data_IF_221697591511
#
_entry.id   IF_221697591511
#
_cell.length_a   1.000
_cell.length_b   1.000
_cell.length_c   1.000
_cell.angle_alpha   90.00
_cell.angle_beta   90.00
_cell.angle_gamma   90.00
#
_symmetry.space_group_name_H-M   'P 1'
#
loop_
_entity.id
_entity.type
_entity.pdbx_description
1 polymer ?
#
# COMPACT_ATOMS: atom_id res chain seq x y z
N UNK A 1 -7.32 -8.29 13.73
CA UNK A 1 -7.99 -8.09 13.09
C UNK A 1 -8.88 -7.49 12.04
N UNK A 2 -10.26 -7.59 11.86
CA UNK A 2 -11.26 -8.55 11.33
C UNK A 2 -11.33 -7.10 10.33
N UNK A 3 -11.08 -6.89 8.84
CA UNK A 3 -11.41 -6.09 7.93
C UNK A 3 -12.82 -5.62 7.72
N UNK A 4 -13.61 -6.76 7.83
CA UNK A 4 -15.21 -6.28 8.37
C UNK A 4 -15.39 -5.27 9.26
N UNK A 5 -14.40 -4.89 10.24
CA UNK A 5 -14.97 -3.34 10.84
C UNK A 5 -14.62 -2.09 10.30
N UNK A 6 -13.66 -2.22 8.94
CA UNK A 6 -13.87 -0.82 8.37
C UNK A 6 -14.95 -0.93 7.04
N UNK A 7 -15.72 -2.07 7.05
CA UNK A 7 -16.53 -1.86 5.94
C UNK A 7 -18.00 -1.42 6.40
N UNK A 8 -18.59 -0.26 6.42
CA UNK A 8 -19.99 0.41 6.33
C UNK A 8 -20.63 -0.45 6.08
N UNK A 9 -21.61 -0.37 6.56
CA UNK A 9 -23.24 -1.61 6.53
C UNK A 9 -23.93 -1.37 5.29
N UNK A 10 -23.99 0.51 4.75
CA UNK A 10 -24.65 0.30 3.49
C UNK A 10 -23.21 0.07 2.52
N UNK A 11 -21.95 -0.47 2.90
CA UNK A 11 -21.46 -1.08 1.90
C UNK A 11 -21.36 -2.78 1.29
N UNK A 12 -21.51 -2.99 2.64
CA UNK A 12 -21.84 -4.30 2.88
C UNK A 12 -23.23 -4.96 1.87
N UNK A 13 -24.16 -4.00 2.38
CA UNK A 13 -25.34 -4.39 0.92
C UNK A 13 -24.82 -3.74 -0.16
N UNK A 14 -24.08 -3.08 -0.54
CA UNK A 14 -23.94 -2.27 -2.11
C UNK A 14 -23.08 -3.82 -2.72
N UNK A 15 -22.45 -4.81 -2.12
CA UNK A 15 -21.62 -5.75 -2.25
C UNK A 15 -22.50 -6.46 -2.33
N UNK A 16 -23.34 -6.93 -1.87
CA UNK A 16 -24.34 -8.00 -1.85
C UNK A 16 -25.58 -7.84 -2.62
N UNK A 17 -26.09 -6.63 -2.86
CA UNK A 17 -27.12 -6.48 -3.77
C UNK A 17 -25.93 -5.94 -5.41
N UNK A 18 -24.98 -5.97 -5.65
CA UNK A 18 -24.78 -5.38 -6.89
C UNK A 18 -24.84 -4.14 -7.40
N UNK A 19 -25.14 -3.29 -6.92
CA UNK A 19 -25.35 -1.86 -6.89
C UNK A 19 -24.32 -0.89 -6.93
N UNK A 20 -23.45 -1.14 -8.70
CA UNK A 20 -22.62 -0.24 -8.56
C UNK A 20 -23.24 0.95 -9.98
N UNK A 21 -23.64 2.07 -8.92
CA UNK A 21 -23.90 3.38 -9.80
C UNK A 21 -22.77 4.59 -9.73
N UNK A 22 -21.77 3.91 -8.94
CA UNK A 22 -20.44 4.79 -9.19
C UNK A 22 -19.57 3.98 -8.46
N UNK A 23 -17.91 3.93 -8.98
CA UNK A 23 -17.15 3.23 -8.30
C UNK A 23 -16.49 3.15 -7.04
N UNK A 24 -17.61 2.30 -6.35
CA UNK A 24 -16.83 2.93 -4.97
C UNK A 24 -18.37 1.94 -4.05
N UNK A 25 -17.60 0.92 -3.64
CA UNK A 25 -18.23 0.31 -2.45
C UNK A 25 -18.48 0.72 -1.37
N UNK A 26 -17.54 0.90 -1.17
CA UNK A 26 -16.61 1.62 0.53
C UNK A 26 -15.88 2.41 0.35
N UNK A 27 -15.72 3.40 0.69
CA UNK A 27 -15.35 5.32 1.04
C UNK A 27 -13.83 4.61 1.37
N UNK A 28 -13.63 3.47 2.16
CA UNK A 28 -12.67 3.45 3.39
C UNK A 28 -11.97 5.07 3.65
N UNK A 29 -12.67 5.42 3.63
CA UNK A 29 -11.71 6.95 4.90
C UNK A 29 -11.87 6.58 6.25
N UNK A 30 -12.75 5.98 7.04
CA UNK A 30 -11.81 5.25 8.32
C UNK A 30 -11.52 4.72 8.51
N UNK A 31 -10.82 3.73 7.15
CA UNK A 31 -9.73 3.26 7.20
C UNK A 31 -8.29 4.02 7.02
N UNK A 32 -8.30 5.14 6.31
CA UNK A 32 -7.68 5.86 6.23
C UNK A 32 -7.17 6.81 7.37
N UNK A 33 -8.41 7.27 8.07
CA UNK A 33 -8.27 8.05 9.17
C UNK A 33 -7.86 6.91 10.29
N UNK A 34 -7.69 5.61 10.50
CA UNK A 34 -7.27 4.94 11.37
C UNK A 34 -6.01 4.73 11.39
N UNK A 35 -5.56 4.38 9.95
CA UNK A 35 -4.34 4.00 9.86
C UNK A 35 -3.17 5.93 9.84
N UNK A 36 -3.69 6.92 9.58
CA UNK A 36 -3.41 8.29 9.74
C UNK A 36 -3.24 8.33 11.12
N UNK A 37 -4.00 8.10 12.20
CA UNK A 37 -3.84 8.38 13.07
C UNK A 37 -2.58 7.43 13.85
N UNK A 38 -2.52 6.17 13.83
CA UNK A 38 -1.54 5.31 14.21
C UNK A 38 -0.01 5.88 12.99
N UNK A 39 0.03 6.40 12.26
CA UNK A 39 1.21 6.90 11.52
C UNK A 39 1.44 8.37 12.94
N UNK A 40 0.32 9.40 13.07
CA UNK A 40 0.70 10.27 13.90
C UNK A 40 1.10 9.79 15.16
N UNK A 41 0.82 8.49 15.62
CA UNK A 41 1.17 8.50 17.12
C UNK A 41 2.84 7.98 17.08
N UNK A 42 3.25 7.19 15.90
CA UNK A 42 4.33 7.11 15.36
C UNK A 42 5.55 8.37 15.33
N UNK A 43 5.17 8.92 14.22
CA UNK A 43 5.62 9.85 13.77
C UNK A 43 5.32 11.28 13.86
N UNK A 44 4.61 11.57 14.28
CA UNK A 44 4.37 13.18 15.18
C UNK A 44 3.10 13.62 14.18
N UNK A 45 3.35 13.38 12.64
CA UNK A 45 2.11 13.94 12.01
C UNK A 45 1.64 12.49 11.22
N UNK A 46 0.01 12.74 11.19
CA UNK A 46 -0.66 11.67 10.45
C UNK A 46 -0.27 11.58 8.37
N UNK A 47 0.48 12.94 8.32
CA UNK A 47 0.98 12.37 6.88
C UNK A 47 2.19 12.16 6.57
N UNK A 48 2.80 12.10 7.41
CA UNK A 48 4.36 11.27 7.11
C UNK A 48 4.48 10.96 6.50
N UNK A 49 5.64 11.03 5.56
CA UNK A 49 5.83 10.36 4.02
C UNK A 49 7.00 10.00 4.21
N UNK A 50 7.20 8.82 3.59
CA UNK A 50 8.25 7.64 3.24
C UNK A 50 9.84 8.28 3.69
N UNK A 51 9.84 9.67 3.38
CA UNK A 51 11.20 10.31 3.50
C UNK A 51 11.33 10.91 4.95
N UNK A 52 10.09 10.85 5.45
CA UNK A 52 10.18 11.69 6.79
C UNK A 52 10.19 9.94 8.07
N UNK A 53 9.26 9.36 7.73
CA UNK A 53 9.97 7.94 8.21
C UNK A 53 11.35 7.53 8.31
N UNK A 54 11.91 7.39 6.97
CA UNK A 54 13.82 7.05 7.05
C UNK A 54 14.14 8.18 7.90
N UNK A 55 13.92 9.47 7.55
CA UNK A 55 15.05 10.39 8.27
C UNK A 55 14.69 10.03 10.13
N UNK A 56 13.38 9.86 10.47
CA UNK A 56 13.41 9.32 12.07
C UNK A 56 13.49 8.03 12.15
N UNK A 57 14.59 7.15 11.69
CA UNK A 57 14.36 5.55 11.58
C UNK A 57 15.81 5.18 12.61
N UNK A 58 16.78 6.07 12.70
CA UNK A 58 17.43 5.61 13.83
C UNK A 58 16.49 5.85 15.66
N UNK A 59 16.53 7.28 15.47
CA UNK A 59 16.33 7.36 16.32
C UNK A 59 14.70 6.52 17.23
N UNK A 60 13.69 6.05 16.66
CA UNK A 60 12.61 5.35 16.61
C UNK A 60 12.63 4.18 16.31
N UNK A 61 13.91 3.78 15.63
CA UNK A 61 13.91 2.04 15.10
C UNK A 61 12.62 1.78 14.42
N UNK A 62 12.56 2.33 13.40
CA UNK A 62 11.79 2.22 12.12
C UNK A 62 12.20 1.54 11.24
N UNK A 63 11.52 0.67 10.22
CA UNK A 63 12.42 -0.29 9.37
C UNK A 63 12.33 0.64 7.93
N UNK A 64 13.03 0.18 7.06
CA UNK A 64 12.31 0.50 5.83
C UNK A 64 10.79 -0.29 5.21
N UNK A 65 10.31 0.55 5.02
CA UNK A 65 8.85 0.28 4.30
C UNK A 65 8.45 0.57 2.87
N UNK A 66 7.99 -0.99 2.16
CA UNK A 66 7.66 -1.28 0.89
C UNK A 66 6.39 -1.18 0.77
N UNK A 67 5.60 -0.59 0.13
CA UNK A 67 3.95 -0.85 -0.63
C UNK A 67 3.71 -0.98 -2.05
N UNK A 68 3.32 -2.10 -2.30
CA UNK A 68 2.38 -2.27 -3.94
C UNK A 68 1.11 -1.53 -3.82
N UNK A 69 1.19 -0.86 -5.40
CA UNK A 69 -0.23 -0.67 -5.69
C UNK A 69 -0.27 -1.16 -7.07
N UNK A 70 -1.56 -1.57 -7.81
CA UNK A 70 -1.61 -1.74 -8.76
C UNK A 70 -2.42 0.00 -9.77
N UNK A 71 -1.52 -0.14 -10.77
CA UNK A 71 -1.70 1.39 -11.18
C UNK A 71 -2.68 0.75 -12.94
N UNK A 72 -4.04 0.84 -12.66
CA UNK A 72 -4.67 0.42 -13.38
C UNK A 72 -4.94 1.46 -14.61
N UNK A 73 -4.60 2.75 -15.07
CA UNK A 73 -4.14 3.31 -15.92
C UNK A 73 -2.95 3.27 -17.16
N UNK A 74 -2.04 2.34 -16.53
CA UNK A 74 -0.89 2.18 -16.93
C UNK A 74 -0.66 0.72 -17.24
N UNK A 75 -1.66 -0.34 -16.64
CA UNK A 75 -1.76 -1.49 -16.14
C UNK A 75 -0.49 -2.21 -15.34
N UNK A 76 0.21 -1.33 -14.57
CA UNK A 76 1.64 -1.92 -14.14
C UNK A 76 1.68 -1.42 -12.39
N UNK A 77 2.10 -2.72 -11.48
CA UNK A 77 2.48 -2.65 -10.43
C UNK A 77 3.57 -1.19 -10.19
N UNK A 78 3.21 -0.60 -9.10
CA UNK A 78 4.06 0.25 -8.84
C UNK A 78 4.61 -0.36 -7.77
N UNK A 79 5.95 0.52 -7.23
CA UNK A 79 6.51 0.41 -5.73
C UNK A 79 6.41 1.18 -5.07
N UNK A 80 5.58 1.53 -3.67
CA UNK A 80 5.96 3.11 -3.31
C UNK A 80 6.56 2.60 -1.89
N UNK A 81 7.76 3.29 -1.53
CA UNK A 81 9.25 2.88 -0.32
C UNK A 81 9.54 4.37 -0.23
N UNK A 82 10.56 4.42 0.11
CA UNK A 82 11.78 5.99 0.28
C UNK A 82 12.75 5.93 -0.90
N UNK A 83 12.62 4.74 -1.49
CA UNK A 83 13.49 4.63 -2.70
C UNK A 83 13.24 5.13 -4.11
N UNK A 84 11.82 5.03 -3.98
CA UNK A 84 10.96 5.28 -5.08
C UNK A 84 9.84 6.58 -5.48
N UNK A 85 9.40 6.18 -3.93
CA UNK A 85 8.49 7.50 -3.92
C UNK A 85 8.55 8.49 -2.36
N UNK A 86 9.96 9.01 -2.16
CA UNK A 86 10.11 9.50 -1.11
C UNK A 86 8.92 10.74 -0.37
N UNK A 87 8.63 11.39 -1.32
CA UNK A 87 7.46 12.66 -1.15
C UNK A 87 5.99 12.02 -0.88
N UNK A 88 5.69 10.60 -1.23
CA UNK A 88 4.29 9.93 -0.90
C UNK A 88 3.97 9.77 0.63
N UNK A 89 2.87 10.01 1.05
CA UNK A 89 2.95 9.71 1.94
C UNK A 89 2.19 8.59 2.18
N UNK A 90 2.62 7.83 3.42
CA UNK A 90 2.97 6.59 4.26
C UNK A 90 1.26 6.29 4.27
N UNK A 91 0.45 6.53 4.74
CA UNK A 91 -1.19 6.24 4.54
C UNK A 91 -1.38 6.42 3.53
N UNK A 92 -1.44 7.17 2.76
CA UNK A 92 -1.83 6.95 1.04
C UNK A 92 -1.55 5.68 -0.12
N UNK A 93 -0.06 5.26 0.77
CA UNK A 93 0.38 3.87 0.30
C UNK A 93 0.14 2.23 0.39
N UNK A 94 -0.56 3.15 2.13
CA UNK A 94 -1.39 1.52 2.72
C UNK A 94 -2.46 1.65 2.10
N UNK A 95 -3.54 2.80 2.12
CA UNK A 95 -4.44 2.88 1.58
C UNK A 95 -4.52 2.02 -0.03
N UNK A 96 -3.82 2.94 -0.77
CA UNK A 96 -3.20 2.14 -2.52
C UNK A 96 -3.32 0.55 -1.95
N UNK A 97 -2.67 -0.13 -1.48
CA UNK A 97 -2.21 -1.11 -1.25
C UNK A 97 -2.92 -2.46 -0.80
N UNK A 98 -4.32 -1.72 0.00
CA UNK A 98 -5.33 -1.75 0.26
C UNK A 98 -6.37 -2.31 -0.59
N UNK A 99 -6.16 -1.68 -1.65
CA UNK A 99 -7.64 -1.18 -2.21
C UNK A 99 -8.22 -2.13 -2.79
N UNK A 100 -8.30 -3.45 -2.47
CA UNK A 100 -9.08 -4.72 -3.13
C UNK A 100 -10.00 -4.44 -3.96
N UNK A 101 -10.30 -4.18 -5.60
CA UNK A 101 -11.06 -3.59 -6.30
C UNK A 101 -12.95 -3.96 -6.34
N UNK A 102 -12.91 -5.04 -5.71
CA UNK A 102 -14.40 -5.31 -5.36
C UNK A 102 -15.02 -4.56 -3.77
N UNK A 103 -13.94 -3.87 -3.17
CA UNK A 103 -14.58 -3.62 -1.97
C UNK A 103 -14.40 -2.06 -1.79
N UNK A 104 -13.24 -1.62 -2.12
CA UNK A 104 -13.01 -0.08 -2.10
C UNK A 104 -12.59 0.94 -3.43
N UNK A 105 -13.13 2.35 -3.67
CA UNK A 105 -13.78 2.89 -4.39
C UNK A 105 -11.78 3.57 -5.17
N UNK A 106 -11.43 2.98 -6.41
CA UNK A 106 -10.24 3.28 -6.59
C UNK A 106 -9.90 4.29 -6.68
N UNK A 107 -8.30 4.78 -6.07
CA UNK A 107 -7.82 6.27 -5.64
C UNK A 107 -7.61 6.75 -7.07
N UNK A 108 -7.91 8.22 -7.44
CA UNK A 108 -7.01 8.87 -7.97
C UNK A 108 -5.58 9.32 -7.46
N UNK A 109 -4.61 9.80 -8.35
CA UNK A 109 -3.96 10.58 -8.12
C UNK A 109 -3.94 12.16 -8.82
N UNK A 110 -3.65 12.93 -8.51
CA UNK A 110 -3.32 14.47 -8.74
C UNK A 110 -3.11 14.32 -10.49
N UNK A 111 -2.74 13.44 -11.31
CA UNK A 111 -2.83 13.27 -12.54
C UNK A 111 -3.90 12.42 -12.94
N UNK A 112 -4.88 12.52 -12.37
CA UNK A 112 -6.14 11.32 -12.84
C UNK A 112 -5.89 9.71 -12.62
N UNK A 113 -5.29 9.18 -12.87
CA UNK A 113 -4.72 7.73 -12.63
C UNK A 113 -5.40 6.99 -11.57
N UNK A 114 -6.00 6.00 -12.16
CA UNK A 114 -6.81 5.32 -11.22
C UNK A 114 -5.62 4.16 -10.40
N UNK A 115 -5.67 3.93 -8.84
CA UNK A 115 -5.22 2.59 -8.32
C UNK A 115 -6.02 1.61 -7.88
N UNK A 116 -5.44 0.72 -7.86
CA UNK A 116 -6.74 -0.65 -7.31
C UNK A 116 -4.85 -1.51 -6.85
N UNK A 117 -5.73 -3.14 -6.03
CA UNK A 117 -5.19 -3.73 -4.90
C UNK A 117 -3.62 -4.36 -5.99
N UNK A 118 -2.77 -4.20 -4.99
CA UNK A 118 -1.68 -5.03 -5.66
C UNK A 118 -1.91 -6.73 -5.80
N UNK A 119 -2.62 -7.19 -4.83
CA UNK A 119 -3.10 -8.79 -5.42
C UNK A 119 -3.76 -8.89 -6.48
N UNK A 120 -4.13 -7.91 -7.17
CA UNK A 120 -5.03 -8.84 -8.28
C UNK A 120 -3.68 -8.49 -9.86
N UNK A 121 -2.78 -8.37 -9.60
CA UNK A 121 -1.12 -8.41 -9.99
C UNK A 121 -0.06 -9.14 -9.50
N UNK A 122 0.44 -8.63 -8.70
CA UNK A 122 1.58 -9.74 -7.65
C UNK A 122 1.16 -9.66 -5.76
N UNK A 123 0.22 -10.79 -5.88
CA UNK A 123 -0.02 -11.12 -4.88
C UNK A 123 1.08 -11.70 -3.46
N UNK A 124 1.97 -12.15 -4.18
CA UNK A 124 3.18 -12.42 -3.26
C UNK A 124 4.67 -11.78 -4.14
N UNK A 125 5.02 -10.39 -3.56
CA UNK A 125 6.41 -9.60 -4.20
C UNK A 125 7.53 -10.13 -3.39
N UNK A 126 7.47 -11.14 -3.72
CA UNK A 126 9.08 -12.22 -3.24
C UNK A 126 10.14 -11.67 -4.03
N UNK A 127 9.90 -11.42 -5.05
CA UNK A 127 11.13 -10.69 -5.93
C UNK A 127 11.21 -9.38 -5.76
N UNK A 128 10.62 -8.69 -4.63
CA UNK A 128 11.12 -7.66 -4.17
C UNK A 128 13.01 -7.59 -3.28
N UNK A 129 12.62 -8.41 -3.16
CA UNK A 129 14.23 -8.91 -2.12
C UNK A 129 15.07 -10.09 -2.12
N UNK A 130 15.06 -10.27 -4.01
CA UNK A 130 15.46 -11.23 -5.02
C UNK A 130 17.05 -10.22 -5.03
N UNK A 131 17.31 -9.36 -4.83
CA UNK A 131 18.60 -8.22 -5.12
C UNK A 131 19.50 -8.31 -4.41
N UNK A 132 20.92 -8.80 -4.49
CA UNK A 132 22.11 -8.62 -4.03
C UNK A 132 22.27 -7.61 -2.73
N UNK A 133 21.54 -6.62 -3.44
CA UNK A 133 21.69 -5.01 -2.08
C UNK A 133 21.06 -5.34 -0.73
N UNK A 134 20.02 -6.40 -1.28
CA UNK A 134 19.61 -6.67 0.39
C UNK A 134 19.73 -7.86 1.39
N UNK A 135 20.90 -8.38 0.78
CA UNK A 135 21.93 -9.46 1.32
C UNK A 135 22.60 -9.28 2.68
N UNK A 136 22.59 -9.43 3.71
CA UNK A 136 23.06 -8.71 5.19
C UNK A 136 24.19 -9.50 5.64
N UNK A 137 24.13 -10.98 5.41
CA UNK A 137 24.85 -12.37 6.05
C UNK A 137 25.43 -13.37 4.34
N UNK A 138 26.54 -13.44 4.29
CA UNK A 138 26.89 -13.95 3.37
C UNK A 138 26.72 -15.73 3.00
N UNK A 139 25.52 -16.34 3.94
CA UNK A 139 25.05 -17.50 3.81
C UNK A 139 23.68 -17.66 3.36
N UNK A 140 22.92 -16.77 3.22
CA UNK A 140 21.48 -17.08 3.29
C UNK A 140 20.68 -16.71 1.45
N UNK A 141 21.85 -16.79 0.73
CA UNK A 141 21.40 -16.77 -0.46
C UNK A 141 21.28 -17.95 -1.12
N UNK A 142 20.70 -17.68 -2.38
CA UNK A 142 20.96 -19.09 -3.51
C UNK A 142 20.99 -18.07 -4.77
N UNK A 143 21.39 -18.50 -6.10
CA UNK A 143 21.50 -17.56 -7.40
C UNK A 143 21.29 -19.04 -8.05
N UNK A 144 19.53 -18.89 -8.20
CA UNK A 144 19.00 -19.54 -9.35
C UNK A 144 19.75 -19.60 -10.64
N UNK A 145 19.83 -20.92 -11.64
CA UNK A 145 20.13 -21.22 -13.03
C UNK A 145 19.80 -19.67 -13.86
N UNK A 146 18.73 -19.46 -13.40
CA UNK A 146 17.64 -18.32 -14.35
C UNK A 146 17.90 -16.80 -14.02
N UNK A 147 19.05 -16.67 -13.08
CA UNK A 147 19.59 -15.50 -13.26
C UNK A 147 21.70 -15.40 -13.36
N UNK A 148 21.55 -16.33 -13.38
CA UNK A 148 23.35 -16.17 -14.05
C UNK A 148 23.16 -15.83 -15.60
#
# INVERSE_FOLDING_TARGET
>A
MDIINFLDFPCIVKIIYGINKEFGLCSGNKFYKWISNFIKEKTGNPNSTFKDVYIQKEDKGFRDMYFIGTNLSTGFAEVFSYKHTPTKSVADAVRISMSYPIVFTAKKNSRGDVYVDGGLLNNYPIRLFDRKKYITSAGYFEEPEYYK
#
